data_IF_279679867445
#
_entry.id   IF_279679867445
#
_cell.length_a   1.000
_cell.length_b   1.000
_cell.length_c   1.000
_cell.angle_alpha   90.00
_cell.angle_beta   90.00
_cell.angle_gamma   90.00
#
_symmetry.space_group_name_H-M   'P 1'
#
loop_
_entity.id
_entity.type
_entity.pdbx_description
1 polymer ?
#
# COMPACT_ATOMS: atom_id res chain seq x y z
N UNK A 1 -33.54 9.16 12.02
CA UNK A 1 -32.33 8.69 12.04
C UNK A 1 -31.11 9.71 12.21
N UNK A 2 -30.27 9.83 13.08
CA UNK A 2 -29.47 10.93 13.13
C UNK A 2 -28.21 10.70 12.42
N UNK A 3 -27.70 10.86 11.70
CA UNK A 3 -25.73 10.57 11.04
C UNK A 3 -25.35 11.20 12.19
N UNK A 4 -24.57 10.33 13.01
CA UNK A 4 -23.71 10.31 13.58
C UNK A 4 -22.39 11.22 12.83
N UNK A 5 -21.51 11.77 13.48
CA UNK A 5 -20.32 12.40 12.80
C UNK A 5 -19.42 11.31 12.24
N UNK A 6 -19.35 10.17 13.01
CA UNK A 6 -18.24 8.96 13.00
C UNK A 6 -18.96 8.29 11.63
N UNK A 7 -19.93 7.88 11.30
CA UNK A 7 -20.86 7.70 9.95
C UNK A 7 -20.05 8.52 8.76
N UNK A 8 -20.15 10.07 8.82
CA UNK A 8 -19.92 10.69 7.91
C UNK A 8 -17.90 10.54 7.24
N UNK A 9 -16.97 10.61 8.71
CA UNK A 9 -16.16 10.41 8.87
C UNK A 9 -15.85 9.08 8.11
N UNK A 10 -16.02 7.83 8.91
CA UNK A 10 -16.45 6.52 8.02
C UNK A 10 -16.31 6.87 6.30
N UNK A 11 -17.47 7.42 5.71
CA UNK A 11 -17.49 6.95 4.62
C UNK A 11 -16.19 7.83 3.77
N UNK A 12 -15.82 8.87 4.45
CA UNK A 12 -14.61 10.00 4.11
C UNK A 12 -13.18 8.96 4.25
N UNK A 13 -13.17 8.47 5.22
CA UNK A 13 -11.91 7.14 5.18
C UNK A 13 -11.91 6.25 3.69
N UNK A 14 -13.04 5.87 3.82
CA UNK A 14 -13.55 4.58 2.25
C UNK A 14 -13.36 5.26 1.49
N UNK A 15 -13.68 6.40 0.84
CA UNK A 15 -13.01 7.39 -0.46
C UNK A 15 -11.62 7.57 -0.36
N UNK A 16 -11.05 7.92 1.11
CA UNK A 16 -9.70 8.11 0.56
C UNK A 16 -9.17 6.44 0.67
N UNK A 17 -9.54 5.78 0.97
CA UNK A 17 -8.80 4.20 0.82
C UNK A 17 -9.11 4.03 -0.50
N UNK A 18 -10.26 3.95 -1.10
CA UNK A 18 -10.47 3.72 -2.34
C UNK A 18 -9.28 4.37 -3.22
N UNK A 19 -9.00 6.12 -3.31
CA UNK A 19 -8.41 6.52 -3.51
C UNK A 19 -6.50 5.87 -3.68
N UNK A 20 -6.77 5.90 -2.83
CA UNK A 20 -4.86 4.86 -1.89
C UNK A 20 -4.92 4.03 -3.05
N UNK A 21 -5.70 3.17 -2.94
CA UNK A 21 -5.96 1.81 -3.94
C UNK A 21 -5.71 1.82 -5.30
N UNK A 22 -6.50 2.51 -5.00
CA UNK A 22 -6.04 3.33 -7.15
C UNK A 22 -4.57 3.72 -7.41
N UNK A 23 -4.32 4.87 -6.55
CA UNK A 23 -2.48 5.50 -6.79
C UNK A 23 -1.59 4.44 -6.55
N UNK A 24 -1.70 3.13 -5.66
CA UNK A 24 -0.75 2.52 -5.58
C UNK A 24 -0.86 1.45 -6.67
N UNK A 25 -1.81 1.21 -7.13
CA UNK A 25 -2.16 0.11 -8.45
C UNK A 25 -1.72 0.78 -9.85
N UNK A 26 -1.75 2.18 -9.55
CA UNK A 26 -1.36 2.90 -10.86
C UNK A 26 0.39 3.11 -10.65
N UNK A 27 0.64 2.91 -9.62
CA UNK A 27 2.10 3.60 -9.26
C UNK A 27 2.93 1.80 -9.73
N UNK A 28 2.10 0.73 -9.90
CA UNK A 28 2.49 -0.63 -9.60
C UNK A 28 2.47 -0.92 -11.54
N UNK A 29 1.27 -0.49 -12.42
CA UNK A 29 1.16 0.11 -13.33
C UNK A 29 2.33 0.88 -14.34
N UNK A 30 2.56 1.92 -14.22
CA UNK A 30 3.88 2.46 -14.36
C UNK A 30 5.44 2.28 -14.20
N UNK A 31 5.74 1.03 -13.25
CA UNK A 31 6.69 1.20 -12.30
C UNK A 31 7.31 -0.40 -12.48
N UNK A 32 6.38 -1.26 -13.45
CA UNK A 32 6.90 -2.83 -13.43
C UNK A 32 7.45 -3.29 -12.92
N UNK A 33 8.50 -3.11 -12.53
CA UNK A 33 9.39 -3.44 -12.14
C UNK A 33 9.32 -3.64 -10.66
N UNK A 34 8.56 -3.28 -9.75
CA UNK A 34 7.89 -3.39 -8.10
C UNK A 34 6.77 -4.43 -8.09
N UNK A 35 6.61 -5.62 -8.18
CA UNK A 35 5.91 -6.09 -7.42
C UNK A 35 5.26 -5.88 -6.14
N UNK A 36 5.71 -5.51 -5.48
CA UNK A 36 5.89 -4.82 -4.15
C UNK A 36 4.65 -4.07 -3.81
N UNK A 37 4.89 -2.58 -5.33
CA UNK A 37 3.75 -2.01 -5.40
C UNK A 37 1.51 -3.13 -5.16
N UNK A 38 1.68 -4.16 -5.37
CA UNK A 38 0.55 -5.34 -5.68
C UNK A 38 0.66 -5.55 -4.07
N UNK A 39 1.25 -5.76 -3.14
CA UNK A 39 1.34 -5.76 -1.81
C UNK A 39 0.78 -4.77 -1.35
N UNK A 40 1.13 -3.37 -1.50
CA UNK A 40 0.32 -2.14 -1.20
C UNK A 40 -1.00 -1.63 -0.90
N UNK A 41 -1.46 -2.00 -2.53
CA UNK A 41 -2.54 -2.30 -3.15
C UNK A 41 -3.54 -2.88 -2.24
N UNK A 42 -3.02 -5.05 -2.20
CA UNK A 42 -3.74 -5.69 -1.40
C UNK A 42 -3.73 -4.77 -0.17
N UNK A 43 -3.05 -5.12 0.73
CA UNK A 43 -2.93 -4.23 1.84
C UNK A 43 -4.11 -3.02 1.77
N UNK A 44 -4.04 -2.32 1.04
CA UNK A 44 -5.44 -1.08 1.18
C UNK A 44 -6.90 -1.58 0.65
N UNK A 45 -6.74 -2.62 0.20
CA UNK A 45 -7.66 -3.30 -0.30
C UNK A 45 -8.49 -3.42 0.97
N UNK A 46 -7.65 -4.58 1.86
CA UNK A 46 -7.79 -5.12 2.65
C UNK A 46 -8.05 -4.31 3.84
N UNK A 47 -7.51 -2.77 4.38
CA UNK A 47 -7.88 -1.86 4.85
C UNK A 47 -9.61 -1.26 5.05
N UNK A 48 -10.30 -1.06 3.59
CA UNK A 48 -11.46 -0.39 3.13
C UNK A 48 -12.19 -1.76 3.47
N UNK A 49 -11.94 -2.82 3.28
CA UNK A 49 -12.68 -3.80 3.49
C UNK A 49 -13.00 -3.91 4.86
N UNK A 50 -12.19 -3.70 5.80
CA UNK A 50 -12.07 -3.65 7.28
C UNK A 50 -12.89 -2.33 7.52
N UNK A 51 -12.57 -1.32 7.58
CA UNK A 51 -13.48 -0.10 7.70
C UNK A 51 -15.10 -0.05 7.17
N UNK A 52 -15.09 -0.96 6.19
CA UNK A 52 -16.66 -1.14 5.77
C UNK A 52 -17.18 -2.26 6.26
N UNK A 53 -16.98 -3.04 7.34
CA UNK A 53 -17.04 -3.81 8.15
C UNK A 53 -17.21 -2.86 9.72
N UNK A 54 -16.77 -1.93 9.90
CA UNK A 54 -16.65 -1.23 10.95
C UNK A 54 -17.82 -0.01 11.06
N UNK A 55 -17.49 0.20 9.53
CA UNK A 55 -19.04 1.33 9.10
C UNK A 55 -20.50 0.10 9.60
N UNK A 56 -20.75 -1.01 8.54
CA UNK A 56 -21.42 -2.00 9.46
C UNK A 56 -22.11 -2.00 10.42
N UNK A 57 -21.07 -2.04 11.19
CA UNK A 57 -21.55 -2.75 12.31
C UNK A 57 -22.05 -1.17 13.48
N UNK A 58 -21.36 -0.34 12.99
CA UNK A 58 -22.00 1.29 13.44
C UNK A 58 -23.40 1.90 13.23
N UNK A 59 -23.78 1.15 11.48
CA UNK A 59 -25.09 1.60 11.65
C UNK A 59 -26.11 0.19 11.82
N UNK A 60 -25.55 -0.44 12.62
CA UNK A 60 -26.68 -1.98 13.06
C UNK A 60 -26.61 -2.54 12.14
N UNK A 61 -25.89 -2.96 10.54
CA UNK A 61 -26.19 -3.61 9.47
C UNK A 61 -25.58 -4.63 9.92
N UNK A 62 -24.81 -4.97 10.77
CA UNK A 62 -23.89 -6.45 11.15
C UNK A 62 -24.02 -6.74 12.74
N UNK A 63 -23.97 -7.52 13.18
CA UNK A 63 -23.69 -8.21 14.23
C UNK A 63 -22.06 -8.65 14.64
N UNK A 64 -21.51 -7.95 15.61
CA UNK A 64 -19.89 -8.79 15.80
C UNK A 64 -20.20 -9.84 16.52
N UNK A 65 -19.76 -10.95 16.01
CA UNK A 65 -19.53 -12.66 16.45
C UNK A 65 -18.27 -12.47 17.71
N UNK A 66 -18.14 -13.21 18.45
CA UNK A 66 -16.49 -13.92 19.40
C UNK A 66 -15.40 -13.85 18.31
N UNK A 67 -15.36 -14.19 17.22
CA UNK A 67 -14.97 -14.85 16.03
C UNK A 67 -14.13 -13.63 15.04
N UNK A 68 -16.31 -13.07 14.97
CA UNK A 68 -15.33 -11.76 14.31
C UNK A 68 -15.00 -10.83 14.81
N UNK A 69 -15.03 -10.62 15.68
CA UNK A 69 -13.80 -9.37 16.82
C UNK A 69 -12.73 -9.73 16.72
N UNK A 70 -12.22 -11.41 16.80
CA UNK A 70 -10.54 -11.93 16.59
C UNK A 70 -10.35 -11.45 15.49
N UNK A 71 -11.06 -11.80 14.31
CA UNK A 71 -10.53 -11.41 12.88
C UNK A 71 -9.97 -10.04 12.87
N UNK A 72 -11.49 -8.98 12.95
CA UNK A 72 -11.09 -7.38 12.90
C UNK A 72 -10.13 -6.78 13.83
N UNK A 73 -9.50 -7.74 15.27
CA UNK A 73 -8.87 -7.17 15.98
C UNK A 73 -7.52 -7.37 15.65
N UNK A 74 -7.21 -8.69 15.40
CA UNK A 74 -5.97 -9.14 15.13
C UNK A 74 -5.65 -9.63 14.37
N UNK A 75 -6.23 -10.56 13.59
CA UNK A 75 -5.57 -11.37 11.99
C UNK A 75 -5.89 -10.29 11.08
N UNK A 76 -6.80 -9.42 10.95
CA UNK A 76 -6.58 -8.25 9.61
C UNK A 76 -5.94 -6.63 9.87
N UNK A 77 -5.61 -6.30 11.02
CA UNK A 77 -4.52 -5.43 11.74
C UNK A 77 -3.09 -6.09 11.19
N UNK A 78 -2.52 -7.13 11.38
CA UNK A 78 -1.55 -7.87 11.42
C UNK A 78 -0.97 -8.32 9.67
N UNK A 79 -2.12 -8.57 9.33
CA UNK A 79 -1.83 -9.09 7.86
C UNK A 79 -2.04 -7.79 7.04
N UNK A 80 -2.58 -6.93 7.30
CA UNK A 80 -1.98 -5.33 6.50
C UNK A 80 -0.75 -5.01 6.79
N UNK A 81 -0.26 -5.18 8.13
CA UNK A 81 1.15 -4.89 8.33
C UNK A 81 2.30 -5.53 7.72
N UNK A 82 1.90 -7.22 7.56
CA UNK A 82 2.75 -7.64 7.07
C UNK A 82 2.83 -7.17 5.32
N UNK A 83 1.67 -6.89 4.85
CA UNK A 83 1.32 -6.11 3.40
C UNK A 83 2.48 -5.68 3.21
N UNK A 84 2.12 -4.40 4.25
CA UNK A 84 2.84 -3.15 4.21
C UNK A 84 4.07 -3.35 4.08
N UNK A 85 4.78 -3.87 4.97
CA UNK A 85 5.96 -4.47 5.44
C UNK A 85 6.94 -4.69 3.86
N UNK A 86 6.32 -6.06 3.88
CA UNK A 86 6.81 -6.80 2.20
C UNK A 86 6.83 -6.35 1.01
N UNK A 87 5.47 -5.25 1.39
CA UNK A 87 5.59 -4.15 0.11
C UNK A 87 6.71 -2.89 -0.33
N UNK A 88 6.40 -2.49 1.02
CA UNK A 88 7.96 -1.24 0.92
C UNK A 88 9.10 -1.54 0.97
N UNK A 89 9.49 -3.32 1.97
CA UNK A 89 10.93 -3.76 1.88
C UNK A 89 11.13 -4.14 0.25
N UNK A 90 10.26 -4.78 -0.61
CA UNK A 90 10.48 -5.01 -1.82
C UNK A 90 10.88 -3.24 -2.91
N UNK A 91 9.91 -2.23 -2.46
CA UNK A 91 10.60 -1.25 -3.29
C UNK A 91 11.76 -0.80 -2.98
N UNK A 92 12.03 -0.65 -1.41
CA UNK A 92 13.47 0.32 -1.10
C UNK A 92 14.53 -0.75 -1.62
N UNK A 93 14.50 -2.29 -1.55
CA UNK A 93 15.38 -3.11 -2.37
C UNK A 93 15.66 -2.66 -3.70
N UNK A 94 14.74 -2.39 -4.78
CA UNK A 94 14.63 -2.19 -5.69
C UNK A 94 14.94 -0.70 -6.03
N UNK A 95 14.79 0.42 -5.21
CA UNK A 95 15.41 1.53 -5.34
C UNK A 95 17.05 1.33 -4.96
N UNK A 96 17.17 0.78 -4.25
CA UNK A 96 18.96 0.75 -3.86
C UNK A 96 19.70 0.17 -5.25
N UNK A 97 18.94 -0.76 -5.77
CA UNK A 97 19.20 -1.15 -6.74
C UNK A 97 19.75 -0.78 -8.02
N UNK A 98 18.33 0.76 -8.31
CA UNK A 98 18.89 1.53 -9.44
C UNK A 98 19.58 2.74 -9.15
N UNK A 99 20.03 2.85 -7.60
CA UNK A 99 20.87 4.25 -7.56
C UNK A 99 22.48 3.27 -7.63
N UNK A 100 22.76 2.48 -7.25
CA UNK A 100 23.74 1.32 -7.34
C UNK A 100 24.14 1.24 -9.39
N UNK A 101 22.90 0.95 -9.94
CA UNK A 101 23.55 1.08 -11.45
C UNK A 101 23.32 1.98 -11.97
N UNK A 102 22.75 3.16 -11.64
CA UNK A 102 22.90 4.60 -12.20
C UNK A 102 24.35 5.37 -11.93
N UNK A 103 24.97 5.05 -10.55
CA UNK A 103 26.46 5.28 -10.43
C UNK A 103 27.52 4.50 -11.21
N UNK A 104 27.33 3.03 -11.57
CA UNK A 104 28.27 2.26 -12.03
C UNK A 104 28.13 2.35 -13.50
N UNK A 105 26.94 3.05 -14.21
CA UNK A 105 26.42 3.61 -15.45
C UNK A 105 27.76 4.67 -15.71
N UNK A 106 27.44 5.80 -14.76
CA UNK A 106 28.15 7.28 -14.63
C UNK A 106 29.15 7.85 -14.98
N UNK A 107 29.71 5.93 -13.74
CA UNK A 107 31.14 6.13 -13.98
C UNK A 107 31.86 5.23 -15.51
N UNK A 108 31.49 4.16 -15.65
CA UNK A 108 31.84 3.57 -17.25
C UNK A 108 31.71 5.07 -17.82
N UNK A 109 30.55 5.79 -17.84
CA UNK A 109 30.75 6.99 -19.58
C UNK A 109 31.87 8.04 -18.96
N UNK A 110 32.24 8.04 -17.69
CA UNK A 110 33.25 9.05 -17.64
C UNK A 110 34.41 8.67 -18.05
N UNK A 111 34.73 7.39 -17.88
CA UNK A 111 35.67 6.61 -17.90
C UNK A 111 36.18 6.11 -19.29
N UNK A 112 34.93 6.44 -20.27
CA UNK A 112 35.10 6.15 -21.43
C UNK A 112 35.22 7.65 -22.76
N UNK A 113 35.05 8.64 -21.44
CA UNK A 113 34.82 10.29 -22.31
C UNK A 113 36.35 10.19 -22.12
N UNK A 114 36.82 9.63 -20.68
CA UNK A 114 38.47 10.34 -20.49
C UNK A 114 39.28 9.44 -21.52
N UNK A 115 38.97 8.41 -21.75
CA UNK A 115 39.71 7.39 -22.69
C UNK A 115 39.60 7.76 -24.33
N UNK A 116 38.50 8.55 -24.48
CA UNK A 116 38.89 9.25 -26.41
C UNK A 116 39.17 10.38 -26.87
N UNK A 117 39.54 10.98 -25.41
CA UNK A 117 40.60 12.45 -25.31
C UNK A 117 41.99 11.98 -25.20
N UNK A 118 42.71 11.07 -24.72
CA UNK A 118 43.76 10.97 -25.56
C UNK A 118 43.85 10.30 -26.78
#
# INVERSE_FOLDING_TARGET
MTVSITVVLGFGQIILQIAAAYFSYSIYRFNRLGKGWLLVTAAVIIMTLRRLTALGLEMKLLTASGTFQFIDRFVLPSSISVFLLLGLLSMYRNFESFDVVERKTGEKIKLLAKARKK
#
